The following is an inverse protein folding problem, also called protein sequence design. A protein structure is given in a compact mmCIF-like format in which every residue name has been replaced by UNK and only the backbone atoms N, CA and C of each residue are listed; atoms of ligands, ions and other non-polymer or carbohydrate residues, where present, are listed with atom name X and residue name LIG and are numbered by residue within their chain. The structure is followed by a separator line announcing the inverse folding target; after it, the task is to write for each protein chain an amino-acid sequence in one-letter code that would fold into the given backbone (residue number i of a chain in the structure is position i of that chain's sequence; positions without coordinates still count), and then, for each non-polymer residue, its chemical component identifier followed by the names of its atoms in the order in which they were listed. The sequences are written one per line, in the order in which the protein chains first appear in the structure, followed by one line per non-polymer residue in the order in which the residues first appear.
data_IF_992294382578
#
_entry.id   IF_992294382578
#
_cell.length_a   1.000
_cell.length_b   1.000
_cell.length_c   1.000
_cell.angle_alpha   90.00
_cell.angle_beta   90.00
_cell.angle_gamma   90.00
#
_symmetry.space_group_name_H-M   'P 1'
#
loop_
_entity.id
_entity.type
_entity.pdbx_description
1 polymer ?
#
# COMPACT_ATOMS: atom_id res chain seq x y z
N UNK A 1 56.05 -1.83 10.77
CA UNK A 1 56.10 -3.27 10.20
C UNK A 1 54.92 -3.73 9.03
N UNK A 2 55.40 -3.66 7.70
CA UNK A 2 54.11 -3.42 6.28
C UNK A 2 53.13 -4.31 6.47
N UNK A 3 52.02 -4.61 6.17
CA UNK A 3 51.05 -5.40 5.70
C UNK A 3 51.17 -6.58 4.83
N UNK A 4 52.65 -6.51 3.90
CA UNK A 4 53.25 -7.35 3.34
C UNK A 4 54.03 -8.19 3.98
N UNK A 5 55.29 -8.09 5.11
CA UNK A 5 55.81 -8.64 5.81
C UNK A 5 55.27 -10.23 6.76
N UNK A 6 54.01 -10.12 6.30
CA UNK A 6 53.38 -11.04 7.28
C UNK A 6 53.38 -12.40 6.37
N UNK A 7 53.43 -13.80 6.73
CA UNK A 7 53.36 -14.85 6.04
C UNK A 7 51.85 -15.21 5.36
N UNK A 8 51.61 -15.84 4.13
CA UNK A 8 50.50 -16.10 3.61
C UNK A 8 49.73 -17.26 4.67
N UNK A 9 49.88 -18.08 5.22
CA UNK A 9 49.40 -19.00 6.34
C UNK A 9 48.47 -18.04 7.24
N UNK A 10 49.58 -17.25 8.06
CA UNK A 10 49.14 -16.47 9.00
C UNK A 10 47.91 -15.54 8.51
N UNK A 11 48.10 -14.71 7.07
CA UNK A 11 46.63 -13.99 6.60
C UNK A 11 45.67 -14.90 5.93
N UNK A 12 45.80 -15.94 5.91
CA UNK A 12 45.00 -16.46 5.52
C UNK A 12 43.74 -17.24 6.87
N UNK A 13 44.55 -17.30 7.79
CA UNK A 13 43.96 -17.43 9.33
C UNK A 13 43.71 -16.39 9.80
N UNK A 14 44.06 -15.07 9.60
CA UNK A 14 43.40 -13.78 9.67
C UNK A 14 42.07 -14.01 9.25
N UNK A 15 42.14 -13.97 7.88
CA UNK A 15 40.58 -13.83 6.97
C UNK A 15 39.84 -14.78 7.30
N UNK A 16 40.52 -15.99 7.39
CA UNK A 16 39.46 -17.29 8.31
C UNK A 16 38.67 -16.86 9.79
N UNK A 17 39.55 -16.50 10.65
CA UNK A 17 38.61 -15.87 11.51
C UNK A 17 37.91 -14.26 11.26
N UNK A 18 38.05 -13.49 10.58
CA UNK A 18 37.18 -12.76 10.29
C UNK A 18 36.03 -13.26 9.79
N UNK A 19 36.20 -14.20 8.78
CA UNK A 19 34.81 -14.52 8.01
C UNK A 19 34.06 -15.27 8.91
N UNK A 20 34.46 -15.80 10.63
CA UNK A 20 34.09 -16.59 11.04
C UNK A 20 33.14 -15.90 12.19
N UNK A 21 34.42 -14.60 12.71
CA UNK A 21 33.71 -13.99 13.68
C UNK A 21 32.54 -12.45 13.07
N UNK A 22 32.08 -12.73 11.62
CA UNK A 22 31.51 -11.78 11.17
C UNK A 22 32.14 -10.62 10.98
N UNK A 23 33.57 -10.01 11.17
CA UNK A 23 34.05 -9.33 10.78
C UNK A 23 34.59 -8.54 9.35
N UNK A 24 34.20 -10.15 8.74
CA UNK A 24 34.44 -10.12 7.14
C UNK A 24 33.74 -10.45 6.39
N UNK A 25 32.91 -9.86 5.65
CA UNK A 25 31.86 -10.57 4.26
C UNK A 25 32.19 -10.92 3.56
N UNK A 26 30.98 -11.29 2.44
CA UNK A 26 31.61 -11.48 1.15
C UNK A 26 32.29 -10.66 -0.04
N UNK A 27 31.66 -9.03 0.36
CA UNK A 27 31.42 -7.59 0.12
C UNK A 27 33.69 -7.73 -0.03
N UNK A 28 33.36 -7.49 1.32
CA UNK A 28 35.32 -7.40 1.65
C UNK A 28 36.13 -8.38 1.07
N UNK A 29 35.52 -9.05 0.94
CA UNK A 29 36.81 -9.98 0.33
C UNK A 29 36.82 -10.00 -1.46
N UNK A 30 35.90 -9.48 -2.10
CA UNK A 30 35.79 -9.12 -3.57
C UNK A 30 36.77 -7.85 -3.37
N UNK A 31 36.98 -6.90 -2.44
CA UNK A 31 37.50 -5.97 -2.34
C UNK A 31 38.73 -6.09 -2.31
N UNK A 32 39.02 -6.96 -1.07
CA UNK A 32 40.47 -7.35 -0.87
C UNK A 32 41.28 -7.95 -2.58
N UNK A 33 40.34 -8.67 -2.83
CA UNK A 33 40.71 -9.33 -3.78
C UNK A 33 41.03 -8.33 -5.19
N UNK A 34 40.54 -6.94 -5.64
CA UNK A 34 41.04 -6.23 -6.29
C UNK A 34 42.03 -5.43 -5.96
N UNK A 35 41.82 -5.19 -4.21
CA UNK A 35 43.13 -4.06 -3.63
C UNK A 35 44.69 -4.76 -3.79
N UNK A 36 44.56 -6.08 -3.85
CA UNK A 36 46.43 -6.73 -3.85
C UNK A 36 45.92 -8.12 -4.54
N UNK A 37 47.00 -8.45 -5.85
CA UNK A 37 47.35 -9.92 -6.12
C UNK A 37 47.42 -11.38 -5.61
N UNK A 38 48.05 -10.78 -4.29
CA UNK A 38 48.41 -11.69 -3.24
C UNK A 38 47.21 -12.40 -2.00
N UNK A 39 46.60 -10.81 -1.96
CA UNK A 39 45.09 -11.09 -1.13
C UNK A 39 44.01 -11.88 -2.07
N UNK A 40 44.21 -11.23 -2.99
CA UNK A 40 42.89 -12.02 -4.67
C UNK A 40 43.57 -13.58 -4.40
N UNK A 41 44.82 -14.10 -4.34
CA UNK A 41 44.65 -15.41 -4.27
C UNK A 41 44.35 -16.57 -3.01
N UNK A 42 44.86 -15.34 -1.87
CA UNK A 42 44.15 -15.55 -0.51
C UNK A 42 42.52 -15.77 -0.22
N UNK A 43 42.28 -14.92 -0.80
CA UNK A 43 40.67 -15.14 -0.69
C UNK A 43 39.96 -16.24 -1.90
N UNK A 44 40.79 -16.78 -2.14
CA UNK A 44 40.34 -17.88 -3.37
C UNK A 44 40.03 -19.10 -1.86
N UNK A 45 40.87 -19.16 -0.88
CA UNK A 45 41.00 -20.38 0.40
C UNK A 45 39.14 -21.10 0.16
N UNK A 46 39.28 -22.44 -0.13
CA UNK A 46 38.06 -22.59 0.45
C UNK A 46 37.64 -23.15 1.96
N UNK A 47 38.22 -23.00 2.65
CA UNK A 47 37.86 -22.98 4.15
C UNK A 47 37.25 -21.49 4.34
N UNK A 48 37.81 -20.80 3.81
CA UNK A 48 36.89 -19.05 3.91
C UNK A 48 35.28 -18.88 3.59
N UNK A 49 35.21 -19.36 2.08
CA UNK A 49 34.00 -19.70 1.72
C UNK A 49 33.23 -20.83 2.28
N UNK A 50 33.47 -21.85 2.72
CA UNK A 50 33.20 -22.47 3.77
C UNK A 50 32.82 -22.12 5.07
N UNK A 51 33.38 -21.35 5.70
CA UNK A 51 33.12 -20.26 6.80
C UNK A 51 31.90 -19.72 6.45
N UNK A 52 32.04 -18.97 5.51
CA UNK A 52 30.66 -18.09 5.27
C UNK A 52 29.72 -18.45 4.77
N UNK A 53 29.79 -20.14 4.00
CA UNK A 53 28.75 -20.78 3.88
C UNK A 53 27.92 -21.20 4.94
N UNK A 54 28.83 -21.87 6.07
CA UNK A 54 27.80 -21.91 7.76
C UNK A 54 27.06 -20.93 7.88
N UNK A 55 27.76 -19.90 7.72
CA UNK A 55 27.68 -18.65 8.56
C UNK A 55 26.28 -17.98 8.33
N UNK A 56 26.32 -17.60 6.97
CA UNK A 56 25.44 -17.24 6.27
C UNK A 56 23.80 -17.60 5.60
N UNK A 57 24.26 -19.29 5.32
CA UNK A 57 23.62 -19.90 4.75
C UNK A 57 23.44 -21.38 5.75
N UNK A 58 22.60 -21.51 7.31
CA UNK A 58 22.81 -22.63 8.15
C UNK A 58 22.23 -23.58 7.94
N UNK A 59 20.88 -23.65 6.79
CA UNK A 59 19.79 -24.38 7.28
C UNK A 59 20.27 -25.49 5.55
N UNK A 60 21.50 -26.00 5.70
CA UNK A 60 21.80 -26.67 4.63
C UNK A 60 22.45 -28.22 4.90
N UNK A 61 22.06 -28.82 6.11
CA UNK A 61 22.57 -29.66 6.46
C UNK A 61 22.18 -31.48 5.82
N UNK A 62 21.14 -31.64 5.04
CA UNK A 62 20.37 -32.47 5.08
C UNK A 62 20.23 -32.65 3.03
N UNK A 63 21.38 -32.69 2.42
CA UNK A 63 22.08 -33.50 1.05
C UNK A 63 22.74 -33.73 0.84
N UNK A 64 23.74 -34.29 2.08
CA UNK A 64 25.01 -35.10 1.87
C UNK A 64 24.48 -36.34 0.99
N UNK A 65 24.45 -35.86 -0.64
CA UNK A 65 24.27 -37.02 -1.88
C UNK A 65 25.16 -36.58 -2.53
N UNK A 66 26.05 -36.79 -3.32
CA UNK A 66 26.85 -36.60 -4.51
C UNK A 66 26.87 -35.48 -4.76
N UNK A 67 27.64 -34.35 -4.58
CA UNK A 67 27.62 -33.17 -5.64
C UNK A 67 29.44 -33.40 -5.85
N UNK A 68 29.64 -33.56 -7.04
CA UNK A 68 31.45 -33.63 -7.91
C UNK A 68 32.00 -32.25 -6.63
N UNK A 69 33.39 -32.30 -6.33
CA UNK A 69 34.30 -31.62 -6.12
C UNK A 69 34.29 -29.85 -6.38
N UNK A 70 32.68 -29.07 -6.26
CA UNK A 70 32.35 -27.44 -6.63
C UNK A 70 33.02 -26.61 -5.62
N UNK A 71 34.06 -26.25 -6.04
CA UNK A 71 34.90 -25.41 -5.30
C UNK A 71 33.48 -24.45 -4.30
N UNK A 72 33.60 -24.23 -3.09
CA UNK A 72 32.46 -23.46 -2.33
C UNK A 72 32.28 -22.49 -2.28
N UNK A 73 33.33 -21.06 -3.43
CA UNK A 73 33.31 -20.16 -3.69
C UNK A 73 31.94 -20.38 -4.63
N UNK A 74 31.63 -21.21 -5.84
CA UNK A 74 30.81 -21.36 -6.63
C UNK A 74 29.55 -21.67 -5.99
N UNK A 75 29.32 -22.56 -5.18
CA UNK A 75 28.26 -22.89 -4.18
C UNK A 75 27.93 -21.61 -3.12
N UNK A 76 28.80 -20.54 -2.84
CA UNK A 76 28.31 -19.67 -2.21
C UNK A 76 28.05 -18.85 -3.10
N UNK A 77 28.24 -18.39 -3.87
CA UNK A 77 27.61 -17.34 -5.14
C UNK A 77 26.11 -17.91 -5.62
N UNK A 78 25.75 -19.50 -5.85
CA UNK A 78 24.60 -19.60 -6.47
C UNK A 78 23.86 -19.41 -5.48
N UNK A 79 24.17 -19.93 -3.92
CA UNK A 79 23.15 -19.67 -2.72
C UNK A 79 22.54 -18.22 -2.43
N UNK A 80 23.85 -17.44 -2.42
CA UNK A 80 23.50 -16.09 -2.83
C UNK A 80 22.63 -15.72 -4.07
N UNK A 81 22.65 -15.92 -4.68
CA UNK A 81 21.88 -15.53 -6.09
C UNK A 81 19.94 -15.87 -6.20
N UNK A 82 20.13 -17.18 -5.35
CA UNK A 82 18.92 -17.76 -4.96
C UNK A 82 18.17 -16.83 -3.82
N UNK A 83 19.17 -16.54 -2.61
CA UNK A 83 18.61 -15.85 -1.62
C UNK A 83 18.39 -14.31 -1.81
N UNK A 84 19.39 -13.55 -2.82
CA UNK A 84 18.57 -12.56 -3.55
C UNK A 84 17.86 -12.21 -4.40
N UNK A 85 17.53 -13.23 -5.59
CA UNK A 85 16.24 -13.30 -5.64
C UNK A 85 15.01 -13.54 -4.84
N UNK A 86 14.97 -14.51 -4.09
CA UNK A 86 13.87 -14.12 -2.78
C UNK A 86 13.21 -13.16 -2.03
N UNK A 87 14.28 -12.56 -1.74
CA UNK A 87 14.54 -11.11 -1.10
C UNK A 87 13.65 -10.42 -2.39
N UNK A 88 14.41 -10.07 -3.16
CA UNK A 88 13.44 -9.39 -4.04
C UNK A 88 12.27 -9.66 -4.51
N UNK A 89 11.52 -10.66 -4.20
CA UNK A 89 10.50 -11.65 -4.93
C UNK A 89 9.28 -11.12 -3.77
N UNK A 90 10.36 -11.49 -2.21
CA UNK A 90 9.39 -10.74 -1.23
C UNK A 90 9.31 -9.39 -0.93
N UNK A 91 9.81 -8.63 -1.51
CA UNK A 91 9.94 -7.15 -1.46
C UNK A 91 9.10 -6.93 -2.59
N UNK A 92 8.90 -7.42 -3.33
CA UNK A 92 8.00 -7.48 -4.59
C UNK A 92 6.34 -7.60 -4.14
N UNK A 93 6.54 -8.60 -3.30
CA UNK A 93 4.88 -9.10 -2.64
C UNK A 93 4.61 -8.16 -1.73
N UNK A 94 5.33 -7.59 -0.39
CA UNK A 94 5.32 -6.34 0.51
C UNK A 94 4.55 -5.38 -0.28
N UNK A 95 5.45 -5.42 -1.61
CA UNK A 95 4.68 -3.84 -2.40
C UNK A 95 3.57 -4.08 -2.54
N UNK A 96 3.06 -5.44 -3.38
CA UNK A 96 1.57 -5.41 -3.52
C UNK A 96 0.45 -5.56 -2.75
N UNK A 97 0.99 -6.47 -1.40
CA UNK A 97 0.17 -6.48 -0.36
C UNK A 97 -0.01 -4.78 0.14
N UNK A 98 1.05 -4.00 0.57
CA UNK A 98 0.69 -2.91 0.70
C UNK A 98 -0.12 -1.58 -0.50
N UNK A 99 -0.01 -2.03 -1.71
CA UNK A 99 -0.68 -1.55 -3.19
C UNK A 99 -2.14 -1.96 -2.87
N UNK A 100 -2.78 -3.36 -2.94
CA UNK A 100 -3.86 -3.88 -2.19
C UNK A 100 -4.56 -3.01 -1.24
N UNK A 101 -4.00 -2.82 -0.06
CA UNK A 101 -4.71 -2.32 0.82
C UNK A 101 -5.06 -0.54 0.70
N UNK A 102 -4.08 0.12 -0.09
CA UNK A 102 -4.65 1.42 -0.73
C UNK A 102 -6.20 1.05 -1.84
N UNK A 103 -5.78 0.31 -2.12
CA UNK A 103 -7.05 0.19 -3.56
C UNK A 103 -8.45 0.11 -3.14
N UNK A 104 -7.85 -1.00 -1.39
CA UNK A 104 -9.35 -1.19 -1.11
C UNK A 104 -9.66 0.05 -0.16
N UNK A 105 -8.81 0.38 0.44
CA UNK A 105 -9.15 1.43 1.39
C UNK A 105 -9.90 2.51 0.19
N UNK A 106 -9.35 2.71 -1.11
CA UNK A 106 -10.00 3.99 -2.07
C UNK A 106 -11.19 3.48 -2.50
N UNK A 107 -11.63 1.97 -3.05
CA UNK A 107 -12.91 1.22 -3.11
C UNK A 107 -13.98 1.57 -1.99
N UNK A 108 -13.39 1.79 -1.11
CA UNK A 108 -14.27 1.92 0.37
C UNK A 108 -15.22 3.36 0.59
N UNK A 109 -13.92 3.89 0.28
CA UNK A 109 -13.80 5.51 0.63
C UNK A 109 -15.17 5.74 -0.60
N UNK A 110 -15.00 5.29 -2.01
CA UNK A 110 -16.18 5.46 -3.06
C UNK A 110 -17.58 5.20 -2.33
N UNK A 111 -17.50 3.77 -1.80
CA UNK A 111 -18.74 3.16 -1.54
C UNK A 111 -19.63 4.21 -0.12
N UNK A 112 -18.73 4.56 0.87
CA UNK A 112 -19.20 5.76 1.66
C UNK A 112 -19.74 6.52 1.06
N UNK A 113 -19.23 7.40 -0.12
CA UNK A 113 -19.61 8.34 -0.78
C UNK A 113 -21.10 8.12 -1.45
N UNK A 114 -20.80 7.05 -1.79
CA UNK A 114 -22.17 6.61 -2.57
C UNK A 114 -23.37 6.65 -1.31
N UNK A 115 -23.30 5.65 -0.50
CA UNK A 115 -23.97 5.95 0.80
C UNK A 115 -24.63 7.20 1.16
N UNK A 116 -23.43 7.73 1.55
CA UNK A 116 -23.64 9.55 1.76
C UNK A 116 -24.72 10.32 0.76
N UNK A 117 -24.12 10.17 -0.32
CA UNK A 117 -25.16 10.35 -1.61
C UNK A 117 -26.90 9.89 -1.39
N UNK A 118 -27.24 8.17 -1.18
CA UNK A 118 -28.42 7.69 -1.65
C UNK A 118 -29.38 8.44 -0.30
N UNK A 119 -28.43 8.34 1.21
CA UNK A 119 -29.16 9.15 2.14
C UNK A 119 -29.24 10.41 1.95
N UNK A 120 -28.78 11.02 1.25
CA UNK A 120 -29.01 12.53 0.87
C UNK A 120 -30.07 12.99 0.30
N UNK A 121 -30.49 11.81 -0.67
CA UNK A 121 -31.76 12.04 -1.55
C UNK A 121 -32.75 11.37 -0.81
N UNK A 122 -32.70 10.47 -0.28
CA UNK A 122 -33.87 10.53 0.53
C UNK A 122 -33.87 11.46 1.57
N UNK A 123 -33.19 12.15 2.47
CA UNK A 123 -33.33 13.45 3.09
C UNK A 123 -34.12 14.05 2.42
N UNK A 124 -34.02 14.35 1.15
CA UNK A 124 -34.31 15.44 -0.01
C UNK A 124 -35.71 15.00 -0.62
N UNK A 125 -35.58 13.91 -0.52
CA UNK A 125 -37.28 13.28 -1.00
C UNK A 125 -38.49 13.84 0.09
N UNK A 126 -37.83 12.88 1.47
CA UNK A 126 -38.57 13.35 2.94
C UNK A 126 -38.95 14.27 3.07
N UNK A 127 -38.43 15.41 3.04
CA UNK A 127 -38.72 17.01 2.83
C UNK A 127 -39.52 17.37 1.73
N UNK A 128 -38.98 17.09 0.89
CA UNK A 128 -40.33 17.39 -0.50
C UNK A 128 -41.67 17.16 0.45
N UNK A 129 -41.70 15.55 0.16
CA UNK A 129 -43.00 14.95 0.95
C UNK A 129 -43.66 16.04 2.08
N UNK A 130 -42.75 16.22 3.27
CA UNK A 130 -43.34 16.90 4.68
C UNK A 130 -43.54 18.48 4.05
N UNK A 131 -43.35 19.12 2.76
CA UNK A 131 -43.55 20.33 2.46
C UNK A 131 -45.02 20.06 1.43
N UNK A 132 -44.86 19.10 0.70
CA UNK A 132 -46.33 18.59 0.18
C UNK A 132 -47.47 18.76 0.82
N UNK A 133 -47.49 17.81 2.37
CA UNK A 133 -48.41 17.52 3.26
C UNK A 133 -48.66 18.97 4.13
N UNK A 134 -47.48 19.73 4.39
CA UNK A 134 -47.96 20.86 4.87
C UNK A 134 -48.97 21.55 4.25
N UNK A 135 -48.89 21.59 3.06
CA UNK A 135 -49.67 22.24 2.00
C UNK A 135 -51.65 21.71 2.25
N UNK A 136 -51.09 20.35 2.16
CA UNK A 136 -52.59 19.94 1.84
C UNK A 136 -52.86 20.06 3.65
N UNK A 137 -52.30 20.15 4.60
CA UNK A 137 -52.39 20.83 5.98
C UNK A 137 -53.39 22.35 5.91
N UNK A 138 -52.67 22.73 5.57
CA UNK A 138 -52.96 23.95 5.22
C UNK A 138 -54.23 24.34 4.95
N UNK A 139 -54.69 23.64 3.41
CA UNK A 139 -55.83 23.35 2.26
C UNK A 139 -56.51 22.72 3.67
N UNK A 140 -56.74 21.89 4.02
CA UNK A 140 -57.31 21.26 5.53
C UNK A 140 -58.36 22.04 6.53
N UNK A 141 -57.50 23.01 6.89
CA UNK A 141 -57.82 24.45 8.00
C UNK A 141 -57.93 25.20 7.24
N UNK A 142 -57.97 26.20 5.48
CA UNK A 142 -58.78 26.88 5.30
C UNK A 142 -60.03 26.37 4.93
N UNK A 143 -60.48 25.18 4.82
CA UNK A 143 -61.88 24.89 4.07
C UNK A 143 -62.55 24.83 5.28
N UNK A 144 -62.13 25.46 6.54
CA UNK A 144 -62.92 25.50 7.64
C UNK A 144 -63.43 27.04 7.95
N UNK A 145 -63.06 27.84 7.18
CA UNK A 145 -63.29 29.45 6.77
C UNK A 145 -64.18 29.54 5.42
N UNK A 146 -64.95 30.50 5.46
CA UNK A 146 -65.92 31.14 4.21
C UNK A 146 -64.47 31.12 2.79
N UNK A 147 -64.94 30.97 2.07
CA UNK A 147 -64.35 30.97 0.59
C UNK A 147 -65.21 30.98 -0.30
N UNK A 148 -64.70 31.92 -1.85
CA UNK A 148 -65.10 31.41 -2.93
C UNK A 148 -65.10 29.70 -3.53
N UNK A 149 -66.07 29.64 -4.32
CA UNK A 149 -66.24 28.12 -4.47
C UNK A 149 -65.16 27.62 -4.95
N UNK A 150 -64.43 28.48 -6.06
CA UNK A 150 -62.91 27.84 -7.11
C UNK A 150 -61.81 27.55 -6.16
N UNK A 151 -62.31 28.34 -5.05
CA UNK A 151 -60.78 28.29 -4.72
C UNK A 151 -61.31 27.00 -3.72
N UNK A 152 -62.30 27.39 -3.16
CA UNK A 152 -63.16 25.27 -1.92
C UNK A 152 -62.98 24.17 -2.96
N UNK A 153 -63.08 24.20 -4.02
CA UNK A 153 -63.41 23.10 -4.92
C UNK A 153 -61.60 22.75 -5.02
N UNK A 154 -60.46 23.62 -5.67
CA UNK A 154 -59.48 23.18 -5.37
C UNK A 154 -58.58 22.47 -4.50
N UNK A 155 -59.08 23.15 -3.12
CA UNK A 155 -58.64 22.63 -1.37
C UNK A 155 -59.28 21.31 -1.58
N UNK A 156 -60.69 21.22 -1.63
CA UNK A 156 -61.15 19.85 -1.22
C UNK A 156 -60.35 18.57 -2.36
N UNK A 157 -60.13 18.97 -3.17
CA UNK A 157 -59.44 18.22 -4.39
C UNK A 157 -57.97 17.48 -3.89
N UNK A 158 -57.31 18.91 -3.36
CA UNK A 158 -56.22 18.64 -2.80
C UNK A 158 -55.79 17.56 -1.34
N UNK A 159 -57.05 18.07 -0.40
CA UNK A 159 -57.25 17.27 0.90
C UNK A 159 -57.73 15.63 0.16
N UNK A 160 -58.74 15.76 -0.33
CA UNK A 160 -59.27 14.17 -0.80
C UNK A 160 -58.19 13.39 -1.71
N UNK A 161 -57.19 13.84 -2.32
CA UNK A 161 -56.18 13.21 -2.89
C UNK A 161 -55.08 12.37 -1.64
N UNK A 162 -54.76 13.24 -0.62
CA UNK A 162 -54.57 12.57 1.01
C UNK A 162 -55.11 11.66 0.88
N UNK A 163 -54.67 10.20 1.24
CA UNK A 163 -55.50 9.07 1.43
C UNK A 163 -55.24 8.58 3.25
N UNK A 164 -53.53 9.13 3.36
CA UNK A 164 -53.16 9.33 4.72
C UNK A 164 -53.54 10.01 5.94
N UNK A 165 -53.77 9.72 6.98
CA UNK A 165 -53.83 10.97 8.07
C UNK A 165 -52.54 11.91 8.45
N UNK A 166 -52.81 13.22 7.81
CA UNK A 166 -51.66 14.00 7.98
C UNK A 166 -50.94 14.04 8.96
N UNK A 167 -51.05 14.42 10.53
CA UNK A 167 -50.14 14.49 11.36
C UNK A 167 -49.44 12.98 11.64
N UNK A 168 -50.21 11.24 10.82
CA UNK A 168 -49.46 10.63 11.57
C UNK A 168 -48.05 10.64 10.35
N UNK A 169 -48.43 10.57 9.32
CA UNK A 169 -47.23 10.93 8.16
C UNK A 169 -46.29 11.92 8.86
N UNK A 170 -46.71 12.65 8.77
CA UNK A 170 -45.65 14.28 9.39
C UNK A 170 -44.82 13.52 10.79
N UNK A 171 -45.34 12.97 11.32
CA UNK A 171 -44.48 12.33 12.78
C UNK A 171 -43.57 11.75 11.58
N UNK A 172 -43.95 10.68 10.80
CA UNK A 172 -42.84 9.64 10.42
C UNK A 172 -41.80 9.97 9.74
N UNK A 173 -42.15 10.86 8.63
CA UNK A 173 -41.22 12.06 8.14
C UNK A 173 -40.34 12.86 8.70
N UNK A 174 -40.82 12.98 9.60
CA UNK A 174 -39.79 14.19 10.94
C UNK A 174 -39.13 13.21 11.55
N UNK A 175 -39.34 11.71 11.57
CA UNK A 175 -38.08 10.38 11.88
C UNK A 175 -37.23 10.03 11.02
N UNK A 176 -38.05 10.03 10.07
CA UNK A 176 -36.88 9.53 8.69
C UNK A 176 -35.86 10.79 7.98
N UNK A 177 -36.17 12.01 8.40
CA UNK A 177 -35.55 12.90 8.23
C UNK A 177 -34.05 12.97 9.36
N UNK A 178 -34.31 12.82 10.89
CA UNK A 178 -33.62 12.42 11.93
C UNK A 178 -32.63 11.17 11.71
N UNK A 179 -33.00 9.99 11.23
CA UNK A 179 -32.49 9.25 11.36
C UNK A 179 -31.52 9.19 10.01
N UNK A 180 -31.87 10.20 8.44
CA UNK A 180 -30.86 10.33 7.65
C UNK A 180 -29.91 11.01 7.63
N UNK A 181 -30.08 12.24 8.66
CA UNK A 181 -28.88 13.13 9.09
C UNK A 181 -28.11 12.48 10.01
N UNK A 182 -28.84 11.55 11.54
CA UNK A 182 -27.59 10.71 12.11
C UNK A 182 -27.28 9.52 11.35
N UNK A 183 -27.45 8.82 9.99
CA UNK A 183 -26.53 7.83 9.01
C UNK A 183 -25.59 8.75 8.12
N UNK A 184 -26.36 10.13 7.74
CA UNK A 184 -25.17 10.85 7.00
C UNK A 184 -23.69 10.99 8.02
N UNK A 185 -23.93 11.51 9.23
CA UNK A 185 -23.35 11.96 10.30
C UNK A 185 -22.58 10.62 10.46
N UNK A 186 -22.82 9.77 10.58
CA UNK A 186 -22.43 8.55 11.17
C UNK A 186 -21.31 7.74 9.79
N UNK A 187 -21.97 7.89 8.10
CA UNK A 187 -20.88 7.82 7.20
C UNK A 187 -19.68 8.71 7.29
N UNK A 188 -20.12 9.89 7.34
CA UNK A 188 -18.82 11.45 7.62
C UNK A 188 -17.98 11.37 8.49
N UNK A 189 -18.10 10.58 9.65
CA UNK A 189 -17.00 9.88 10.59
C UNK A 189 -16.60 8.88 9.89
N UNK A 190 -16.89 7.73 9.61
CA UNK A 190 -16.69 6.61 8.95
C UNK A 190 -15.91 6.79 7.92
N UNK A 191 -16.36 7.72 7.04
CA UNK A 191 -15.30 8.31 5.77
C UNK A 191 -14.12 9.13 6.17
N UNK A 192 -14.09 9.73 7.10
CA UNK A 192 -13.49 10.49 8.00
C UNK A 192 -11.94 9.58 8.23
N UNK A 193 -12.08 8.72 9.15
CA UNK A 193 -11.42 7.48 9.39
C UNK A 193 -10.70 6.84 8.52
N UNK A 194 -11.44 6.11 7.45
CA UNK A 194 -10.91 5.49 6.17
C UNK A 194 -10.06 6.53 5.71
N UNK A 195 -10.34 7.80 5.57
CA UNK A 195 -8.88 8.67 5.18
C UNK A 195 -8.00 8.96 5.88
N UNK A 196 -7.87 8.76 6.86
CA UNK A 196 -6.77 8.48 7.88
C UNK A 196 -5.95 7.41 7.63
N UNK A 197 -6.86 6.38 7.87
CA UNK A 197 -5.83 5.08 6.98
C UNK A 197 -5.63 4.74 5.89
N UNK A 198 -6.23 5.77 4.71
CA UNK A 198 -5.38 5.73 3.63
C UNK A 198 -4.40 6.52 3.62
N UNK A 199 -3.78 7.81 3.98
CA UNK A 199 -2.24 8.50 4.54
C UNK A 199 -1.67 7.67 5.00
N UNK A 200 -1.94 6.65 5.97
CA UNK A 200 -1.14 5.39 6.65
C UNK A 200 -0.63 4.76 5.77
N UNK A 201 -1.55 4.37 4.87
CA UNK A 201 -1.25 3.10 3.78
C UNK A 201 -0.67 3.68 2.47
N UNK A 202 -0.46 4.87 2.62
CA UNK A 202 0.01 5.66 1.13
C UNK A 202 1.40 5.84 1.69
N UNK A 203 1.73 6.18 2.46
CA UNK A 203 2.52 6.50 3.49
C UNK A 203 3.77 5.08 3.52
N UNK A 204 2.68 4.15 3.99
CA UNK A 204 3.67 3.02 4.21
C UNK A 204 4.05 1.94 2.84
N UNK A 205 3.45 2.70 1.59
CA UNK A 205 3.37 2.25 0.23
C UNK A 205 4.67 3.00 -0.38
N UNK A 206 4.80 4.13 0.22
CA UNK A 206 5.78 5.55 0.00
C UNK A 206 7.25 4.33 0.43
N UNK A 207 7.22 4.22 1.76
CA UNK A 207 8.01 3.67 2.39
C UNK A 207 8.77 2.47 1.95
N UNK A 208 7.88 1.52 1.59
CA UNK A 208 7.92 0.20 0.94
C UNK A 208 8.96 0.02 -0.67
N UNK A 209 8.08 0.90 -1.21
CA UNK A 209 8.83 1.19 -2.95
C UNK A 209 10.25 1.76 -2.66
N UNK A 210 10.45 2.59 -1.66
CA UNK A 210 11.61 3.94 -1.32
C UNK A 210 12.94 2.52 -1.82
N UNK A 211 13.57 2.52 -2.39
CA UNK A 211 15.66 2.31 -2.45
C UNK A 211 16.16 3.13 -2.67
N UNK A 212 16.98 3.09 -1.15
CA UNK A 212 18.30 4.07 -1.43
C UNK A 212 19.22 4.24 -2.82
N UNK A 213 19.24 3.23 -3.19
CA UNK A 213 20.30 3.21 -4.56
C UNK A 213 19.04 3.60 -6.01
N UNK A 214 17.77 3.16 -5.60
CA UNK A 214 17.48 3.33 -7.08
C UNK A 214 16.65 4.71 -7.88
N UNK A 215 16.13 5.74 -6.90
CA UNK A 215 15.85 7.18 -7.14
C UNK A 215 16.84 8.01 -8.15
N UNK A 216 18.37 7.63 -7.85
CA UNK A 216 19.33 8.76 -8.96
C UNK A 216 19.31 8.55 -10.06
N UNK A 217 18.69 7.52 -10.90
CA UNK A 217 18.20 6.79 -12.22
C UNK A 217 17.31 6.81 -12.84
N UNK A 218 15.69 7.09 -12.14
CA UNK A 218 14.65 7.20 -13.30
C UNK A 218 14.31 8.46 -13.25
N UNK A 219 14.91 9.52 -12.88
CA UNK A 219 14.65 11.18 -13.62
C UNK A 219 15.21 11.30 -14.44
N UNK A 220 16.05 10.76 -15.48
CA UNK A 220 17.19 10.90 -16.24
C UNK A 220 16.97 10.75 -17.81
N UNK A 221 15.64 9.66 -17.71
CA UNK A 221 15.73 8.47 -18.64
C UNK A 221 14.37 9.57 -19.78
N UNK A 222 14.32 10.38 -19.59
CA UNK A 222 13.66 10.91 -20.89
C UNK A 222 14.30 11.95 -21.15
N UNK A 223 14.62 11.81 -22.53
CA UNK A 223 15.33 12.47 -23.84
C UNK A 223 16.57 13.16 -23.55
N UNK A 224 17.73 11.84 -23.73
CA UNK A 224 18.60 13.07 -24.96
C UNK A 224 18.67 12.12 -26.29
N UNK A 225 18.80 13.16 -27.62
CA UNK A 225 18.77 12.45 -28.95
C UNK A 225 20.31 12.14 -29.38
N UNK A 226 20.65 11.01 -30.24
CA UNK A 226 21.83 10.29 -30.91
C UNK A 226 23.10 11.64 -30.85
N UNK A 227 23.94 11.67 -30.39
CA UNK A 227 25.41 12.11 -31.14
C UNK A 227 26.04 10.97 -31.27
N UNK A 228 26.35 10.81 -32.85
CA UNK A 228 27.18 10.08 -33.03
C UNK A 228 28.94 10.33 -32.88
N UNK A 229 29.38 9.12 -32.22
CA UNK A 229 30.62 9.76 -32.19
C UNK A 229 31.70 8.62 -33.40
N UNK A 230 32.60 9.68 -34.06
CA UNK A 230 33.56 9.39 -35.01
C UNK A 230 34.58 8.29 -34.66
N UNK A 231 34.95 7.50 -35.60
CA UNK A 231 36.14 6.82 -35.39
C UNK A 231 36.81 6.89 -35.92
N UNK A 232 38.20 7.20 -35.09
CA UNK A 232 39.62 7.69 -35.67
C UNK A 232 40.48 6.50 -36.14
N UNK A 233 41.02 6.66 -36.96
CA UNK A 233 41.91 6.07 -37.59
C UNK A 233 43.14 5.13 -36.97
#
# INVERSE_FOLDING_TARGET
MSASDLPDELWARILELGATSSALGFRDLCCLAIASRRLGRLSLHPPLWSALLARDFPSSSSSQQQQEEIHPKSQYKTKFERHKLQMAKARRRAVFEAESRVLACKKRLVELEQSMRKEGERMKAAAQELENLERVRRASVALNVWQPQVVRGRQKQMVQQCTVPVDSRLRDLNMELKVCKQQIATYTNVYNKEKEKLNEYEESLKRAKYHPLQDSHTSAIAKEPHAKRKKLK
#
